data_IF_804433927355
#
_entry.id   IF_804433927355
#
_cell.length_a   1.000
_cell.length_b   1.000
_cell.length_c   1.000
_cell.angle_alpha   90.00
_cell.angle_beta   90.00
_cell.angle_gamma   90.00
#
_symmetry.space_group_name_H-M   'P 1'
#
loop_
_entity.id
_entity.type
_entity.pdbx_description
1 polymer ?
#
# COMPACT_ATOMS: atom_id res chain seq x y z
N UNK A 1 6.48 -25.65 7.66
CA UNK A 1 5.69 -24.20 8.04
C UNK A 1 5.16 -23.79 7.02
N UNK A 2 3.49 -23.24 6.97
CA UNK A 2 2.37 -23.22 6.03
C UNK A 2 2.18 -21.64 5.61
N UNK A 3 2.41 -21.84 4.22
CA UNK A 3 2.28 -20.05 3.44
C UNK A 3 0.89 -20.00 2.56
N UNK A 4 0.00 -19.25 2.81
CA UNK A 4 -1.14 -18.91 1.86
C UNK A 4 -0.46 -18.03 0.97
N UNK A 5 -1.09 -18.23 -0.35
CA UNK A 5 -0.68 -17.48 -1.42
C UNK A 5 -2.02 -17.12 -2.27
N UNK A 6 -2.39 -16.01 -1.85
CA UNK A 6 -3.76 -15.25 -2.37
C UNK A 6 -3.20 -14.64 -3.72
N UNK A 7 -3.34 -14.48 -5.32
CA UNK A 7 -3.00 -14.24 -6.13
C UNK A 7 -4.17 -14.76 -7.69
N UNK A 8 -4.10 -13.86 -8.33
CA UNK A 8 -5.31 -14.24 -9.43
C UNK A 8 -4.60 -14.27 -10.67
N UNK A 9 -3.54 -13.91 -10.89
CA UNK A 9 -2.51 -14.24 -12.20
C UNK A 9 -1.84 -15.65 -12.17
N UNK A 10 -2.55 -16.66 -12.82
CA UNK A 10 -2.37 -17.89 -12.52
C UNK A 10 -0.21 -18.07 -13.17
N UNK A 11 0.21 -16.97 -13.78
CA UNK A 11 1.91 -17.36 -14.31
C UNK A 11 2.32 -16.76 -12.46
N UNK A 12 1.76 -15.68 -12.50
CA UNK A 12 2.86 -15.40 -11.37
C UNK A 12 2.45 -16.42 -10.12
N UNK A 13 1.26 -16.44 -9.70
CA UNK A 13 0.82 -17.57 -8.76
C UNK A 13 1.80 -19.04 -8.92
N UNK A 14 1.93 -19.80 -10.09
CA UNK A 14 3.22 -20.20 -10.26
C UNK A 14 4.26 -20.25 -9.94
N UNK A 15 4.85 -18.93 -10.33
CA UNK A 15 6.05 -19.03 -10.34
C UNK A 15 6.36 -18.67 -8.43
N UNK A 16 5.44 -18.35 -8.13
CA UNK A 16 5.47 -17.85 -6.78
C UNK A 16 5.59 -19.37 -5.82
N UNK A 17 4.84 -19.79 -6.12
CA UNK A 17 4.37 -21.76 -6.00
C UNK A 17 5.65 -22.58 -5.51
N UNK A 18 6.25 -22.13 -7.41
CA UNK A 18 7.46 -23.53 -7.46
C UNK A 18 8.53 -22.92 -6.94
N UNK A 19 8.69 -21.31 -6.72
CA UNK A 19 9.84 -20.96 -5.90
C UNK A 19 10.01 -21.07 -4.64
N UNK A 20 8.82 -21.19 -3.60
CA UNK A 20 8.44 -21.46 -2.23
C UNK A 20 8.66 -22.31 -1.95
N UNK A 21 7.71 -23.31 -2.51
CA UNK A 21 7.84 -25.13 -2.72
C UNK A 21 9.41 -25.53 -2.65
N UNK A 22 9.86 -25.02 -3.55
CA UNK A 22 11.45 -25.52 -3.67
C UNK A 22 13.06 -25.33 -2.27
N UNK A 23 11.84 -24.39 -1.68
CA UNK A 23 12.64 -23.87 -0.63
C UNK A 23 12.47 -25.05 0.85
N UNK A 24 11.50 -25.73 0.83
CA UNK A 24 10.81 -26.59 1.28
C UNK A 24 9.59 -26.46 2.22
N UNK A 25 8.91 -25.04 1.70
CA UNK A 25 8.00 -24.65 2.15
C UNK A 25 6.67 -25.17 1.91
N UNK A 26 5.52 -25.32 2.50
CA UNK A 26 3.71 -26.40 2.10
C UNK A 26 3.42 -24.92 1.96
N UNK A 27 2.38 -25.04 0.72
CA UNK A 27 1.94 -23.71 -0.29
C UNK A 27 0.27 -24.17 0.19
N UNK A 28 -0.47 -22.94 0.42
CA UNK A 28 -2.04 -23.45 -0.11
C UNK A 28 -1.90 -22.14 -1.08
N UNK A 29 -2.86 -22.33 -2.04
CA UNK A 29 -3.26 -21.14 -3.16
C UNK A 29 -4.98 -20.75 -3.30
N UNK A 30 -5.10 -19.46 -3.10
CA UNK A 30 -6.45 -18.61 -3.46
C UNK A 30 -6.21 -17.65 -4.41
N UNK A 31 -7.42 -17.84 -5.52
CA UNK A 31 -7.16 -17.32 -6.93
C UNK A 31 -8.43 -16.17 -6.62
N UNK A 32 -9.09 -16.15 -5.34
CA UNK A 32 -9.68 -14.93 -5.13
C UNK A 32 -10.23 -14.77 -3.18
N UNK A 33 -10.52 -13.80 -2.94
CA UNK A 33 -10.90 -13.27 -2.08
C UNK A 33 -11.85 -14.13 -1.09
N UNK A 34 -12.94 -14.72 -1.39
CA UNK A 34 -13.48 -15.77 -1.09
C UNK A 34 -12.74 -16.66 -0.67
N UNK A 35 -12.00 -17.39 -1.49
CA UNK A 35 -11.30 -18.77 -1.28
C UNK A 35 -10.09 -18.32 -0.27
N UNK A 36 -9.70 -17.48 -0.45
CA UNK A 36 -8.52 -16.98 1.05
C UNK A 36 -9.44 -16.31 2.59
N UNK A 37 -10.64 -16.51 2.23
CA UNK A 37 -11.21 -16.09 3.40
C UNK A 37 -11.44 -17.63 4.13
N UNK A 38 -11.73 -18.50 3.19
CA UNK A 38 -12.54 -19.64 3.49
C UNK A 38 -10.76 -20.64 3.69
N UNK A 39 -9.39 -20.37 3.57
CA UNK A 39 -8.31 -21.08 3.98
C UNK A 39 -8.23 -19.99 5.28
N UNK A 40 -8.21 -19.18 5.35
CA UNK A 40 -8.03 -18.37 6.69
C UNK A 40 -8.80 -18.73 7.61
N UNK A 41 -9.92 -18.90 7.89
CA UNK A 41 -11.19 -19.77 8.42
C UNK A 41 -10.73 -21.00 9.46
N UNK A 42 -10.47 -21.81 7.83
CA UNK A 42 -9.85 -23.65 8.66
C UNK A 42 -8.50 -23.79 8.55
N UNK A 43 -7.71 -22.72 8.11
CA UNK A 43 -6.20 -23.30 8.39
C UNK A 43 -5.48 -22.58 9.27
N UNK A 44 -3.99 -22.43 9.58
CA UNK A 44 -2.76 -22.07 10.24
C UNK A 44 -2.10 -21.80 9.35
N UNK A 45 -1.49 -20.50 9.08
CA UNK A 45 -0.66 -20.02 8.24
C UNK A 45 0.08 -19.10 8.91
N UNK A 46 1.69 -19.40 8.77
CA UNK A 46 3.24 -18.78 8.96
C UNK A 46 3.18 -16.98 8.41
N UNK A 47 2.60 -16.99 7.24
CA UNK A 47 2.78 -16.14 6.21
C UNK A 47 1.52 -15.81 5.55
N UNK A 48 1.12 -15.10 5.23
CA UNK A 48 0.35 -14.88 3.73
C UNK A 48 0.91 -13.74 2.78
N UNK A 49 0.65 -14.01 1.29
CA UNK A 49 1.24 -13.30 0.48
C UNK A 49 -0.11 -13.06 -0.31
N UNK A 50 -0.73 -11.60 -0.29
CA UNK A 50 -1.89 -11.16 -0.86
C UNK A 50 -0.99 -10.41 -2.06
N UNK A 51 -1.93 -10.28 -3.15
CA UNK A 51 -2.22 -9.63 -4.11
C UNK A 51 -3.43 -8.69 -3.99
N UNK A 52 -3.73 -6.93 -4.04
CA UNK A 52 -4.40 -6.30 -3.89
C UNK A 52 -5.08 -6.13 -5.11
N UNK A 53 -4.75 -6.56 -6.13
CA UNK A 53 -5.87 -6.76 -7.41
C UNK A 53 -6.83 -7.88 -7.35
N UNK A 54 -7.33 -8.38 -6.23
CA UNK A 54 -8.15 -9.53 -6.46
C UNK A 54 -9.47 -9.42 -7.24
N UNK A 55 -10.16 -10.55 -8.33
CA UNK A 55 -11.27 -10.10 -9.42
C UNK A 55 -12.46 -9.92 -8.43
N UNK A 56 -12.41 -10.37 -6.93
CA UNK A 56 -14.05 -10.49 -6.66
C UNK A 56 -14.01 -9.55 -5.49
N UNK A 57 -12.83 -8.47 -4.98
CA UNK A 57 -12.83 -7.59 -3.73
C UNK A 57 -11.26 -6.89 -3.84
N UNK A 58 -11.20 -6.00 -2.93
CA UNK A 58 -10.32 -5.19 -2.69
C UNK A 58 -9.33 -5.99 -1.52
N UNK A 59 -7.80 -6.46 -2.04
CA UNK A 59 -7.23 -7.18 -1.24
C UNK A 59 -6.95 -6.33 0.23
N UNK A 60 -6.98 -4.84 0.03
CA UNK A 60 -6.68 -4.16 1.36
C UNK A 60 -7.83 -4.49 2.22
N UNK A 61 -8.88 -3.64 1.52
CA UNK A 61 -10.03 -3.99 2.18
C UNK A 61 -10.30 -5.89 2.93
N UNK A 62 -10.21 -6.74 2.02
CA UNK A 62 -10.05 -8.10 3.08
C UNK A 62 -9.05 -8.34 3.72
N UNK A 63 -7.77 -7.94 3.62
CA UNK A 63 -6.78 -7.75 4.89
C UNK A 63 -7.69 -6.81 6.30
N UNK A 64 -7.84 -6.30 5.70
CA UNK A 64 -8.49 -5.41 7.07
C UNK A 64 -9.19 -5.32 7.44
N UNK A 65 -10.55 -6.55 6.97
CA UNK A 65 -11.14 -7.39 7.94
C UNK A 65 -10.83 -8.43 8.38
N UNK A 66 -9.78 -9.25 7.99
CA UNK A 66 -9.09 -10.27 8.48
C UNK A 66 -8.30 -9.62 10.36
N UNK A 67 -7.70 -8.38 10.20
CA UNK A 67 -7.28 -7.62 11.26
C UNK A 67 -8.09 -7.33 12.04
N UNK A 68 -9.49 -6.66 11.97
CA UNK A 68 -10.75 -6.76 12.43
C UNK A 68 -11.02 -7.78 13.43
N UNK A 69 -11.01 -9.31 12.73
CA UNK A 69 -11.29 -10.47 12.93
C UNK A 69 -10.53 -11.21 13.92
N UNK A 70 -9.26 -10.20 14.33
CA UNK A 70 -8.12 -10.79 15.25
C UNK A 70 -7.15 -11.90 14.59
N UNK A 71 -7.41 -11.85 13.00
CA UNK A 71 -6.14 -12.70 12.83
C UNK A 71 -4.74 -11.88 12.70
N UNK A 72 -3.94 -11.88 12.99
CA UNK A 72 -2.91 -11.50 13.42
C UNK A 72 -1.37 -12.43 12.65
N UNK A 73 -2.15 -13.02 11.54
CA UNK A 73 -0.61 -14.04 10.74
C UNK A 73 0.34 -12.61 9.67
N UNK A 74 1.27 -12.80 9.82
CA UNK A 74 1.90 -11.70 8.88
C UNK A 74 1.68 -12.11 7.63
N UNK A 75 1.60 -10.71 6.70
CA UNK A 75 0.75 -10.29 5.31
C UNK A 75 2.38 -9.87 4.50
N UNK A 76 2.57 -10.54 3.57
CA UNK A 76 2.99 -9.82 2.47
C UNK A 76 2.53 -9.48 1.59
N UNK A 77 2.65 -7.83 1.25
CA UNK A 77 1.72 -7.35 -0.11
C UNK A 77 2.59 -7.50 -1.19
N UNK A 78 2.02 -8.50 -2.48
CA UNK A 78 3.19 -8.26 -3.75
C UNK A 78 1.75 -7.01 -4.70
N UNK A 79 1.97 -6.29 -5.17
CA UNK A 79 0.75 -6.13 -6.16
C UNK A 79 2.11 -5.25 -7.86
N UNK A 80 1.78 -5.17 -8.94
CA UNK A 80 2.27 -4.62 -9.99
C UNK A 80 1.21 -2.87 -10.42
N UNK A 81 -0.07 -2.77 -9.63
CA UNK A 81 -0.67 -1.68 -9.86
C UNK A 81 -0.23 -0.37 -8.51
N UNK A 82 0.92 -0.55 -8.76
CA UNK A 82 1.81 0.40 -7.58
C UNK A 82 1.37 2.32 -7.47
N UNK A 83 1.18 2.58 -8.72
CA UNK A 83 1.08 4.38 -8.94
C UNK A 83 -0.19 4.25 -8.64
N UNK A 84 -1.81 3.57 -8.99
CA UNK A 84 -2.86 3.57 -8.81
C UNK A 84 -2.89 3.24 -7.43
N UNK A 85 -2.67 2.60 -6.30
CA UNK A 85 -3.19 2.00 -5.07
C UNK A 85 -2.03 3.32 -4.60
N UNK A 86 -1.12 3.79 -4.88
CA UNK A 86 0.10 4.94 -4.34
C UNK A 86 -1.21 6.44 -4.01
N UNK A 87 -1.71 6.51 -5.11
CA UNK A 87 -2.22 7.90 -5.41
C UNK A 87 -3.81 8.07 -4.46
N UNK A 88 -4.43 6.51 -4.76
CA UNK A 88 -5.57 6.69 -3.72
C UNK A 88 -4.90 6.76 -2.42
N UNK A 89 -4.06 6.10 -1.45
CA UNK A 89 -3.71 5.91 -0.29
C UNK A 89 -3.31 7.47 0.14
N UNK A 90 -2.84 8.17 -0.63
CA UNK A 90 -2.51 9.57 -0.59
C UNK A 90 -3.68 10.35 -0.58
N UNK A 91 -4.56 10.57 -1.61
CA UNK A 91 -5.90 11.22 -1.59
C UNK A 91 -6.33 10.79 -0.31
N UNK A 92 -6.90 9.69 -0.32
CA UNK A 92 -7.80 9.39 0.89
C UNK A 92 -6.91 9.59 2.38
N UNK A 93 -5.93 9.65 2.69
CA UNK A 93 -5.44 10.21 3.70
C UNK A 93 -5.75 11.74 3.69
N UNK A 94 -5.45 12.35 2.88
CA UNK A 94 -5.65 13.95 2.62
C UNK A 94 -7.13 14.23 2.87
N UNK A 95 -7.95 13.31 2.53
CA UNK A 95 -9.21 13.58 2.73
C UNK A 95 -10.10 13.22 4.14
N UNK A 96 -9.32 12.59 4.53
CA UNK A 96 -9.30 12.27 6.15
C UNK A 96 -8.71 13.12 7.01
N UNK A 97 -7.78 13.74 6.63
CA UNK A 97 -7.05 14.68 7.97
C UNK A 97 -6.96 16.17 7.31
N UNK A 98 -8.05 16.16 6.40
CA UNK A 98 -8.57 17.75 6.60
C UNK A 98 -9.65 18.17 6.59
N UNK A 99 -9.88 19.44 7.25
CA UNK A 99 -11.25 19.93 7.41
C UNK A 99 -12.24 19.29 6.02
N UNK A 100 -13.46 19.26 6.35
CA UNK A 100 -14.85 19.71 5.36
C UNK A 100 -14.73 20.95 4.31
N UNK A 101 -14.98 20.65 2.88
CA UNK A 101 -15.22 21.51 1.94
C UNK A 101 -13.28 21.86 1.80
N UNK A 102 -12.27 20.91 1.90
CA UNK A 102 -10.94 21.95 1.17
C UNK A 102 -11.05 21.26 0.27
N UNK A 103 -9.25 21.69 -0.56
CA UNK A 103 -8.95 21.37 -1.94
C UNK A 103 -8.01 20.15 -1.62
N UNK A 104 -8.04 19.20 -2.22
CA UNK A 104 -6.68 18.35 -2.43
C UNK A 104 -5.76 18.58 -3.77
N UNK A 105 -4.58 18.87 -3.94
CA UNK A 105 -4.32 18.87 -4.91
C UNK A 105 -3.87 17.62 -5.80
N UNK A 106 -3.93 17.02 -6.65
CA UNK A 106 -3.04 16.08 -6.69
C UNK A 106 -2.32 16.75 -8.27
N UNK A 107 -1.08 16.49 -8.24
CA UNK A 107 0.05 17.00 -9.83
C UNK A 107 1.07 15.54 -9.68
N UNK A 108 1.17 15.56 -11.45
CA UNK A 108 2.34 14.99 -11.45
C UNK A 108 3.36 15.26 -12.58
N UNK A 109 5.02 16.16 -12.71
CA UNK A 109 5.51 16.43 -13.04
C UNK A 109 6.80 15.63 -13.52
N UNK A 110 6.65 15.55 -14.68
CA UNK A 110 7.90 14.24 -15.58
C UNK A 110 9.15 15.51 -16.12
N UNK A 111 10.25 15.73 -15.33
CA UNK A 111 11.29 15.66 -15.73
C UNK A 111 12.38 15.04 -16.54
N UNK A 112 13.71 15.56 -17.09
CA UNK A 112 14.16 14.46 -18.10
C UNK A 112 14.31 13.19 -17.57
N UNK A 113 14.54 12.85 -16.06
CA UNK A 113 15.17 11.87 -15.37
C UNK A 113 13.87 11.19 -14.18
N UNK A 114 12.82 12.13 -13.96
CA UNK A 114 12.49 11.50 -12.48
C UNK A 114 11.10 11.96 -13.16
N UNK A 115 10.32 11.40 -12.27
CA UNK A 115 8.65 11.89 -12.51
C UNK A 115 7.93 12.13 -10.78
N UNK A 116 8.10 12.90 -10.81
CA UNK A 116 7.39 13.43 -9.27
C UNK A 116 5.80 13.28 -9.25
N UNK A 117 5.24 12.71 -8.36
CA UNK A 117 4.03 12.77 -8.08
C UNK A 117 4.01 13.48 -6.69
N UNK A 118 2.54 14.40 -6.27
CA UNK A 118 2.48 15.23 -5.65
C UNK A 118 0.68 15.04 -5.30
N UNK A 119 0.65 15.19 -3.66
CA UNK A 119 -0.65 15.05 -3.69
C UNK A 119 -0.41 16.30 -2.01
N UNK A 120 -1.02 17.09 -2.13
CA UNK A 120 -1.48 18.17 -1.20
C UNK A 120 -2.75 18.52 -0.65
N UNK A 121 -2.50 18.62 0.60
CA UNK A 121 -4.15 18.66 1.72
C UNK A 121 -3.68 20.15 2.12
N UNK A 122 -5.02 20.27 3.15
CA UNK A 122 -5.19 21.57 4.03
C UNK A 122 -5.45 20.80 5.12
N UNK A 123 -5.47 20.09 5.49
CA UNK A 123 -5.00 19.36 7.09
C UNK A 123 -4.06 20.27 7.99
N UNK A 124 -4.19 20.00 9.31
CA UNK A 124 -3.75 20.32 11.14
C UNK A 124 -1.84 19.99 10.49
N UNK A 125 -1.63 19.42 9.48
CA UNK A 125 0.03 19.61 8.56
C UNK A 125 0.62 18.19 9.78
N UNK A 126 1.84 17.85 10.13
CA UNK A 126 2.58 16.68 10.72
C UNK A 126 3.39 17.33 11.43
N UNK A 127 4.13 16.25 12.50
CA UNK A 127 5.32 16.35 13.54
C UNK A 127 5.94 16.45 12.14
N UNK A 128 6.90 16.37 11.49
CA UNK A 128 8.20 16.19 10.61
C UNK A 128 8.98 15.04 11.44
N UNK A 129 9.51 15.55 12.60
CA UNK A 129 10.02 14.70 13.40
C UNK A 129 10.15 13.18 13.45
N UNK A 130 8.57 12.91 13.09
CA UNK A 130 7.76 11.40 13.44
C UNK A 130 7.44 11.53 12.06
N UNK A 131 8.10 11.91 10.98
CA UNK A 131 7.31 11.07 9.34
C UNK A 131 8.07 10.08 9.54
N UNK A 132 8.79 9.15 9.43
CA UNK A 132 9.12 7.81 9.17
C UNK A 132 8.34 6.88 10.06
N UNK A 133 7.83 7.33 11.76
CA UNK A 133 6.36 6.75 12.44
C UNK A 133 5.41 6.59 11.81
N UNK A 134 5.74 7.68 11.06
CA UNK A 134 4.09 8.18 10.05
C UNK A 134 3.78 6.61 9.42
N UNK A 135 5.20 6.17 8.45
CA UNK A 135 5.00 5.45 7.86
C UNK A 135 5.05 3.77 8.03
N UNK A 136 4.97 3.87 9.44
CA UNK A 136 4.92 2.11 9.68
C UNK A 136 3.88 1.65 9.84
N UNK A 137 3.61 0.23 10.16
CA UNK A 137 2.37 -0.57 9.83
C UNK A 137 1.38 -0.19 10.80
N UNK A 138 -0.12 -0.10 10.90
CA UNK A 138 -1.03 0.39 12.01
C UNK A 138 -0.59 1.03 13.06
N UNK A 139 0.16 2.51 12.26
CA UNK A 139 1.03 3.64 13.37
C UNK A 139 -0.25 4.62 12.69
N UNK A 140 -0.59 5.35 13.77
CA UNK A 140 -1.94 6.41 13.55
C UNK A 140 -1.52 7.91 14.43
N UNK A 141 -2.00 8.72 14.25
CA UNK A 141 -1.83 9.90 14.92
C UNK A 141 -3.10 10.18 15.70
N UNK A 142 -4.26 10.52 15.17
CA UNK A 142 -5.46 10.03 16.12
C UNK A 142 -6.66 9.00 15.38
N UNK A 143 -7.07 8.59 16.66
CA UNK A 143 -7.82 7.19 16.69
C UNK A 143 -9.57 7.46 16.02
N UNK A 144 -9.53 8.76 15.92
CA UNK A 144 -11.07 9.35 15.73
C UNK A 144 -11.48 9.28 14.06
N UNK A 145 -10.99 8.75 13.16
CA UNK A 145 -11.45 8.36 11.52
C UNK A 145 -11.07 6.71 11.79
N UNK A 146 -11.91 6.27 10.86
CA UNK A 146 -11.83 5.02 10.33
C UNK A 146 -10.88 4.00 9.98
N UNK A 147 -9.59 5.01 9.95
CA UNK A 147 -8.22 3.84 9.00
C UNK A 147 -7.52 3.40 9.48
N UNK A 148 -6.86 2.24 9.48
CA UNK A 148 -6.19 1.14 9.99
C UNK A 148 -5.02 1.41 10.22
N UNK A 149 -4.47 2.26 9.62
CA UNK A 149 -3.00 2.88 9.90
C UNK A 149 -2.01 2.49 8.67
N UNK A 150 -2.68 1.39 7.62
CA UNK A 150 -2.02 0.88 6.57
C UNK A 150 -1.53 1.79 5.22
N UNK A 151 -2.18 2.18 4.79
CA UNK A 151 -2.02 3.73 3.55
C UNK A 151 -0.55 3.44 3.58
N UNK A 152 0.27 4.48 4.58
CA UNK A 152 1.61 5.34 4.36
C UNK A 152 2.54 4.08 4.26
N UNK A 153 2.21 2.67 5.30
CA UNK A 153 2.86 2.02 4.78
C UNK A 153 3.32 1.52 3.66
N UNK A 154 1.73 1.30 3.12
CA UNK A 154 1.70 0.85 1.80
C UNK A 154 2.21 1.73 1.02
N UNK A 155 2.13 2.81 0.70
CA UNK A 155 2.88 4.11 -0.11
C UNK A 155 4.44 3.84 0.22
N UNK A 156 5.22 3.90 1.47
CA UNK A 156 6.43 3.40 1.75
C UNK A 156 7.01 2.13 1.17
N UNK A 157 6.35 1.04 0.95
CA UNK A 157 6.70 -0.13 0.40
C UNK A 157 6.40 0.19 -1.01
N UNK A 158 5.96 0.48 -1.62
CA UNK A 158 6.08 0.85 -3.19
C UNK A 158 7.53 1.42 -3.43
N UNK A 159 7.45 2.41 -2.43
CA UNK A 159 8.23 3.56 -2.90
C UNK A 159 9.60 2.50 -2.74
N UNK A 160 9.92 1.49 -1.56
CA UNK A 160 11.04 0.94 -1.62
C UNK A 160 11.35 0.06 -2.89
N UNK A 161 10.04 -0.79 -3.33
CA UNK A 161 10.38 -1.75 -4.47
C UNK A 161 10.65 -0.59 -5.49
N UNK A 162 10.04 0.35 -6.10
CA UNK A 162 10.48 1.32 -7.25
C UNK A 162 11.88 1.72 -6.90
N UNK A 163 12.54 1.36 -6.27
CA UNK A 163 13.72 2.37 -5.17
C UNK A 163 13.71 4.10 -5.45
N UNK A 164 12.69 4.27 -5.38
CA UNK A 164 11.64 5.39 -5.25
C UNK A 164 11.59 6.50 -4.23
N UNK A 165 12.03 7.62 -4.17
CA UNK A 165 11.66 8.27 -2.93
C UNK A 165 10.44 8.78 -2.64
N UNK A 166 10.23 8.08 -1.40
CA UNK A 166 8.79 8.92 -0.94
C UNK A 166 8.77 9.96 0.66
N UNK A 167 8.17 10.95 0.83
CA UNK A 167 8.63 12.07 1.79
C UNK A 167 7.40 12.83 1.69
N UNK A 168 6.84 12.93 3.04
CA UNK A 168 5.62 13.30 3.52
C UNK A 168 6.65 15.06 4.38
N UNK A 169 6.36 16.39 3.60
CA UNK A 169 6.56 17.60 4.58
C UNK A 169 4.91 18.75 4.96
N UNK A 170 4.96 19.53 5.74
CA UNK A 170 4.53 20.65 5.68
C UNK A 170 4.58 21.34 4.71
N UNK A 171 3.49 22.05 4.53
CA UNK A 171 3.33 23.17 3.88
C UNK A 171 4.32 24.30 3.87
N UNK A 172 4.70 24.80 2.95
CA UNK A 172 5.40 25.82 2.95
C UNK A 172 5.66 27.22 2.42
N UNK A 173 3.76 27.30 1.94
CA UNK A 173 3.04 28.48 1.80
C UNK A 173 2.19 29.52 2.45
N UNK A 174 2.76 29.56 4.03
CA UNK A 174 2.24 29.95 5.00
C UNK A 174 1.03 29.15 5.35
N UNK A 175 -0.02 28.20 4.53
CA UNK A 175 -0.61 27.98 4.70
C UNK A 175 -0.80 26.45 5.49
N UNK A 176 -1.38 25.59 6.62
CA UNK A 176 -1.11 24.40 6.99
C UNK A 176 -1.83 23.34 6.04
N UNK A 177 -0.84 22.41 6.13
CA UNK A 177 -1.78 20.92 5.53
C UNK A 177 0.13 20.15 5.61
N UNK A 178 -0.42 19.35 4.42
CA UNK A 178 0.87 18.19 3.66
C UNK A 178 0.84 18.22 2.93
N UNK A 179 1.96 18.03 2.30
CA UNK A 179 2.47 17.62 1.18
C UNK A 179 2.94 16.09 0.88
N UNK A 180 2.24 15.59 0.32
CA UNK A 180 2.85 13.90 0.14
C UNK A 180 4.08 13.97 -1.44
N UNK A 181 5.16 13.63 -1.38
CA UNK A 181 6.14 13.48 -2.59
C UNK A 181 6.15 12.45 -2.73
N UNK A 182 5.90 11.25 -3.69
CA UNK A 182 6.84 10.49 -4.70
C UNK A 182 7.56 10.71 -5.62
N UNK A 183 9.04 10.31 -5.71
CA UNK A 183 9.35 10.48 -6.79
C UNK A 183 9.87 9.21 -7.18
N UNK A 184 9.83 8.74 -8.69
CA UNK A 184 10.65 7.81 -9.25
C UNK A 184 11.30 8.40 -10.14
N UNK A 185 12.37 7.46 -10.98
CA UNK A 185 13.93 7.68 -11.49
C UNK A 185 12.43 6.67 -12.79
N UNK A 186 12.53 7.82 -14.03
CA UNK A 186 12.47 7.35 -15.00
C UNK A 186 12.94 6.53 -15.85
N UNK A 187 12.90 5.02 -16.26
CA UNK A 187 13.76 4.12 -16.84
C UNK A 187 13.79 4.25 -18.09
N UNK A 188 14.70 4.37 -19.04
CA UNK A 188 14.62 4.47 -20.47
C UNK A 188 14.15 3.51 -21.09
N UNK A 189 13.19 2.49 -20.64
CA UNK A 189 12.60 1.13 -21.13
C UNK A 189 11.41 1.63 -21.62
N UNK A 190 10.70 2.59 -20.99
CA UNK A 190 9.30 3.29 -21.21
C UNK A 190 9.12 4.06 -21.99
N UNK A 191 10.53 4.45 -22.90
CA UNK A 191 10.26 4.94 -24.26
C UNK A 191 9.82 5.10 -25.48
N UNK A 192 9.46 3.61 -25.54
CA UNK A 192 9.02 3.11 -26.98
C UNK A 192 7.83 2.00 -26.84
N UNK A 193 6.42 2.95 -26.58
CA UNK A 193 5.33 2.14 -26.60
C UNK A 193 4.36 3.60 -26.99
#
# INVERSE_FOLDING_TARGET
MKILIVEDDSLLQKGLYDGITSNGYVCEVAQNGNQAEQYIQFGQFSLIILDLGLPDCDGLELLMHWRKNGITTPVLILTARDTRLLTRNLVENSYQYSPNETKILVSCNKDKKDILITVQDQGNGIDESKSEKLTQTFFRMDRKHNGIGLGLSIVNRIAKLHQSLFTLKNRTDNAKGVIAEFRMTASLHQLNE
#
